data_IF_715149119792
#
_entry.id   IF_715149119792
#
_cell.length_a   1.000
_cell.length_b   1.000
_cell.length_c   1.000
_cell.angle_alpha   90.00
_cell.angle_beta   90.00
_cell.angle_gamma   90.00
#
_symmetry.space_group_name_H-M   'P 1'
#
loop_
_entity.id
_entity.type
_entity.pdbx_description
1 polymer ?
#
# COMPACT_ATOMS: atom_id res chain seq x y z
N UNK A 1 68.21 36.85 -10.08
CA UNK A 1 68.46 36.16 -11.31
C UNK A 1 67.65 34.66 -11.36
N UNK A 2 66.75 34.40 -12.43
CA UNK A 2 65.98 33.75 -12.82
C UNK A 2 65.79 31.86 -12.35
N UNK A 3 64.92 31.36 -12.05
CA UNK A 3 64.98 30.30 -13.07
C UNK A 3 63.45 29.75 -12.34
N UNK A 4 62.77 29.18 -13.97
CA UNK A 4 61.63 28.70 -13.78
C UNK A 4 60.99 27.08 -13.04
N UNK A 5 60.19 27.47 -12.16
CA UNK A 5 59.44 26.49 -11.61
C UNK A 5 58.60 25.64 -12.88
N UNK A 6 58.82 24.74 -13.65
CA UNK A 6 58.26 23.82 -14.67
C UNK A 6 56.83 23.24 -14.02
N UNK A 7 56.07 23.56 -14.21
CA UNK A 7 54.48 22.84 -13.73
C UNK A 7 54.72 20.98 -14.74
N UNK A 8 54.86 20.39 -14.06
CA UNK A 8 54.43 19.02 -14.38
C UNK A 8 52.89 18.44 -13.90
N UNK A 9 52.16 18.53 -14.14
CA UNK A 9 50.90 18.31 -14.11
C UNK A 9 50.90 16.98 -14.75
N UNK A 10 50.83 15.75 -14.03
CA UNK A 10 50.61 14.03 -14.19
C UNK A 10 49.04 14.01 -14.55
N UNK A 11 48.23 14.15 -15.20
CA UNK A 11 47.19 14.09 -15.76
C UNK A 11 47.03 12.20 -14.65
N UNK A 12 46.71 12.22 -13.73
CA UNK A 12 45.98 10.77 -13.67
C UNK A 12 44.31 10.72 -14.07
N UNK A 13 44.42 9.75 -15.18
CA UNK A 13 42.96 9.86 -15.60
C UNK A 13 42.11 9.53 -14.47
N UNK A 14 40.49 10.22 -14.45
CA UNK A 14 39.62 10.20 -14.17
C UNK A 14 39.24 8.73 -14.51
N UNK A 15 39.03 7.66 -13.70
CA UNK A 15 38.40 6.17 -13.84
C UNK A 15 37.00 6.50 -13.40
N UNK A 16 36.26 7.09 -14.67
CA UNK A 16 34.90 7.39 -14.45
C UNK A 16 34.07 6.18 -14.08
N UNK A 17 34.00 5.73 -12.96
CA UNK A 17 33.44 4.83 -12.29
C UNK A 17 31.76 4.92 -13.04
N UNK A 18 31.34 4.30 -14.70
CA UNK A 18 30.17 4.67 -15.00
C UNK A 18 29.35 3.85 -14.45
N UNK A 19 28.29 3.84 -13.42
CA UNK A 19 27.00 3.63 -13.07
C UNK A 19 26.29 2.57 -13.59
N UNK A 20 26.65 1.49 -13.50
CA UNK A 20 26.02 0.24 -13.79
C UNK A 20 24.39 -0.23 -13.46
N UNK A 21 23.76 1.26 -13.59
CA UNK A 21 22.56 1.47 -13.50
C UNK A 21 21.56 1.15 -14.53
N UNK A 22 21.27 1.03 -14.97
CA UNK A 22 20.29 0.28 -16.31
C UNK A 22 21.27 -0.78 -17.48
N UNK A 23 21.66 -2.04 -16.97
CA UNK A 23 21.20 -2.96 -17.90
C UNK A 23 19.84 -3.21 -18.14
N UNK A 24 19.02 -2.67 -18.90
CA UNK A 24 17.74 -2.98 -19.69
C UNK A 24 17.11 -4.13 -19.56
N UNK A 25 15.95 -4.13 -18.45
CA UNK A 25 15.60 -5.69 -18.40
C UNK A 25 15.09 -6.09 -19.50
N UNK A 26 15.04 -7.53 -19.96
CA UNK A 26 14.70 -7.45 -21.37
C UNK A 26 13.01 -7.82 -21.50
N UNK A 27 13.03 -6.29 -22.51
CA UNK A 27 11.26 -6.48 -22.72
C UNK A 27 11.23 -8.15 -23.30
N UNK A 28 10.37 -8.35 -22.20
CA UNK A 28 9.60 -9.56 -22.79
C UNK A 28 8.30 -9.09 -23.95
N UNK A 29 8.23 -8.98 -25.19
CA UNK A 29 7.39 -9.01 -25.83
C UNK A 29 6.38 -9.57 -25.57
N UNK A 30 5.10 -8.69 -24.93
CA UNK A 30 3.76 -8.82 -24.12
C UNK A 30 3.48 -10.38 -24.85
N UNK A 31 3.51 -11.82 -24.36
CA UNK A 31 2.95 -12.85 -25.05
C UNK A 31 1.53 -12.55 -25.16
N UNK A 32 0.80 -12.30 -26.17
CA UNK A 32 -0.73 -12.16 -25.93
C UNK A 32 -1.00 -13.04 -25.41
N UNK A 33 -2.54 -12.75 -24.52
CA UNK A 33 -2.98 -13.69 -23.55
C UNK A 33 -4.39 -14.46 -24.01
N UNK A 34 -4.02 -15.52 -24.78
CA UNK A 34 -5.62 -16.11 -25.49
C UNK A 34 -6.32 -16.02 -24.18
N UNK A 35 -6.46 -16.02 -23.05
CA UNK A 35 -7.41 -16.67 -22.22
C UNK A 35 -8.41 -15.28 -22.28
N UNK A 36 -7.48 -14.37 -21.62
CA UNK A 36 -7.97 -13.02 -22.02
C UNK A 36 -8.74 -12.85 -23.06
N UNK A 37 -8.14 -12.76 -24.81
CA UNK A 37 -8.58 -12.47 -26.05
C UNK A 37 -10.00 -13.34 -26.59
N UNK A 38 -9.51 -14.66 -26.34
CA UNK A 38 -11.15 -15.62 -26.39
C UNK A 38 -11.79 -14.84 -25.64
N UNK A 39 -12.34 -15.27 -23.83
CA UNK A 39 -13.14 -15.20 -23.00
C UNK A 39 -13.70 -13.57 -23.45
N UNK A 40 -12.97 -12.52 -23.37
CA UNK A 40 -13.65 -11.31 -24.18
C UNK A 40 -14.33 -10.88 -25.12
N UNK A 41 -14.07 -12.14 -26.35
CA UNK A 41 -15.35 -11.95 -27.20
C UNK A 41 -16.49 -12.51 -26.93
N UNK A 42 -16.23 -13.55 -25.83
CA UNK A 42 -17.77 -14.75 -25.34
C UNK A 42 -19.10 -13.66 -24.50
N UNK A 43 -20.08 -14.43 -24.18
CA UNK A 43 -21.36 -13.72 -23.98
C UNK A 43 -21.33 -13.88 -22.39
N UNK A 44 -21.93 -13.47 -22.08
CA UNK A 44 -22.60 -13.54 -20.70
C UNK A 44 -21.45 -13.83 -19.55
N UNK A 45 -21.54 -15.06 -18.69
CA UNK A 45 -20.79 -15.51 -17.47
C UNK A 45 -19.43 -15.67 -18.17
N UNK A 46 -18.97 -15.66 -19.44
CA UNK A 46 -17.31 -16.35 -19.74
C UNK A 46 -16.69 -14.50 -19.94
N UNK A 47 -17.69 -13.64 -20.31
CA UNK A 47 -16.79 -12.65 -20.56
C UNK A 47 -16.74 -12.07 -19.70
N UNK A 48 -17.70 -11.91 -18.75
CA UNK A 48 -17.78 -11.12 -17.24
C UNK A 48 -16.40 -11.05 -16.25
N UNK A 49 -15.98 -12.34 -16.39
CA UNK A 49 -14.73 -12.35 -15.36
C UNK A 49 -13.60 -11.76 -15.87
N UNK A 50 -13.49 -11.55 -16.93
CA UNK A 50 -12.63 -10.47 -17.89
C UNK A 50 -12.49 -9.54 -17.44
N UNK A 51 -14.12 -8.41 -17.68
CA UNK A 51 -13.96 -7.10 -17.19
C UNK A 51 -13.73 -7.28 -15.56
N UNK A 52 -14.26 -7.76 -15.02
CA UNK A 52 -14.04 -8.08 -13.58
C UNK A 52 -12.78 -8.04 -13.10
N UNK A 53 -11.99 -8.97 -13.69
CA UNK A 53 -10.73 -9.52 -13.37
C UNK A 53 -9.20 -8.12 -13.70
N UNK A 54 -9.78 -7.37 -14.75
CA UNK A 54 -9.17 -5.94 -14.85
C UNK A 54 -9.22 -4.70 -14.15
N UNK A 55 -10.21 -4.38 -13.49
CA UNK A 55 -10.47 -4.04 -12.48
C UNK A 55 -10.46 -4.30 -10.65
N UNK A 56 -9.54 -5.34 -11.39
CA UNK A 56 -8.45 -6.36 -9.79
C UNK A 56 -7.56 -5.71 -9.83
N UNK A 57 -6.99 -5.37 -8.36
CA UNK A 57 -5.97 -5.88 -7.69
C UNK A 57 -4.86 -6.72 -8.30
N UNK A 58 -5.80 -7.81 -9.01
CA UNK A 58 -4.72 -8.87 -9.54
C UNK A 58 -4.64 -8.56 -11.25
N UNK A 59 -4.94 -7.27 -11.73
CA UNK A 59 -4.51 -7.17 -13.31
C UNK A 59 -3.24 -6.30 -13.15
N UNK A 60 -2.82 -5.36 -12.49
CA UNK A 60 -1.55 -4.74 -12.42
C UNK A 60 -0.40 -5.42 -11.52
N UNK A 61 -0.36 -6.45 -11.00
CA UNK A 61 1.15 -7.72 -10.72
C UNK A 61 1.45 -8.25 -11.89
N UNK A 62 1.61 -7.97 -12.87
CA UNK A 62 2.17 -8.99 -13.48
C UNK A 62 1.05 -10.17 -14.02
N UNK A 63 0.01 -9.74 -13.46
CA UNK A 63 -1.59 -10.72 -13.63
C UNK A 63 -2.01 -11.17 -14.58
N UNK A 64 -2.31 -12.97 -14.91
CA UNK A 64 -2.91 -13.69 -15.83
C UNK A 64 -4.41 -14.34 -15.21
N UNK A 65 -4.88 -14.67 -16.23
CA UNK A 65 -6.04 -15.61 -16.23
C UNK A 65 -5.57 -17.30 -15.38
N UNK A 66 -4.57 -17.59 -15.93
CA UNK A 66 -3.68 -18.30 -15.31
C UNK A 66 -3.05 -18.60 -14.25
N UNK A 67 -2.53 -17.27 -13.49
CA UNK A 67 -2.07 -16.96 -12.26
C UNK A 67 -2.80 -17.72 -11.11
N UNK A 68 -4.24 -17.39 -11.43
CA UNK A 68 -5.21 -18.20 -10.71
C UNK A 68 -5.80 -19.38 -10.84
N UNK A 69 -6.38 -19.68 -12.37
CA UNK A 69 -6.63 -20.54 -12.69
C UNK A 69 -6.11 -21.59 -13.31
N UNK A 70 -4.52 -21.22 -13.81
CA UNK A 70 -3.58 -22.21 -14.34
C UNK A 70 -3.86 -22.22 -15.91
N UNK A 71 -3.91 -23.22 -16.38
CA UNK A 71 -3.74 -23.16 -18.11
C UNK A 71 -2.61 -22.58 -19.32
N UNK A 72 -2.52 -22.70 -20.16
CA UNK A 72 -1.89 -22.01 -20.98
C UNK A 72 -2.27 -20.90 -21.75
N UNK A 73 -1.94 -19.68 -21.49
CA UNK A 73 -2.50 -18.54 -21.65
C UNK A 73 -1.80 -18.18 -23.11
N UNK A 74 -0.66 -18.72 -24.05
CA UNK A 74 0.11 -18.83 -25.07
C UNK A 74 -0.90 -19.37 -26.32
N UNK A 75 -1.73 -20.80 -25.97
CA UNK A 75 -2.68 -21.38 -26.82
C UNK A 75 -3.94 -20.77 -26.98
N UNK A 76 -4.30 -20.23 -28.09
CA UNK A 76 -5.67 -20.06 -28.79
C UNK A 76 -6.34 -21.24 -29.59
N UNK A 77 -6.30 -22.22 -28.14
CA UNK A 77 -7.20 -23.27 -28.63
C UNK A 77 -7.99 -23.76 -27.34
N UNK A 78 -9.27 -24.05 -27.16
CA UNK A 78 -9.75 -24.14 -25.77
C UNK A 78 -9.68 -25.59 -25.19
N UNK A 79 -9.35 -26.30 -25.97
CA UNK A 79 -9.16 -27.74 -25.80
C UNK A 79 -7.51 -28.24 -24.91
N UNK A 80 -6.81 -27.25 -25.81
CA UNK A 80 -5.03 -27.46 -25.29
C UNK A 80 -4.84 -26.87 -24.49
N UNK A 81 -5.43 -25.00 -24.24
CA UNK A 81 -5.41 -23.97 -23.10
C UNK A 81 -5.63 -24.83 -22.01
N UNK A 82 -6.51 -25.89 -22.17
CA UNK A 82 -7.41 -26.23 -20.76
C UNK A 82 -6.84 -27.84 -20.01
N UNK A 83 -5.49 -28.30 -21.02
CA UNK A 83 -5.62 -29.91 -20.62
C UNK A 83 -4.99 -30.49 -18.97
N UNK A 84 -5.08 -31.59 -19.01
CA UNK A 84 -4.83 -31.80 -17.52
C UNK A 84 -2.90 -31.55 -17.10
N UNK A 85 -2.57 -31.41 -18.41
CA UNK A 85 -0.74 -30.97 -18.60
C UNK A 85 -0.54 -29.59 -18.26
N UNK A 86 -1.62 -28.63 -18.74
CA UNK A 86 -1.43 -27.21 -18.15
C UNK A 86 -2.33 -26.59 -16.93
N UNK A 87 -2.42 -28.11 -16.43
CA UNK A 87 -2.64 -27.92 -14.81
C UNK A 87 -4.11 -27.29 -14.65
N UNK A 88 -5.06 -26.74 -15.67
CA UNK A 88 -6.01 -25.79 -16.06
C UNK A 88 -7.11 -26.31 -14.35
N UNK A 89 -7.69 -25.09 -13.66
CA UNK A 89 -8.12 -25.83 -12.19
C UNK A 89 -9.90 -25.53 -12.74
N UNK A 90 -10.09 -24.24 -13.49
CA UNK A 90 -11.64 -24.58 -14.03
C UNK A 90 -12.11 -23.23 -12.35
N UNK A 91 -13.47 -23.04 -12.60
CA UNK A 91 -14.01 -22.69 -11.51
C UNK A 91 -13.84 -23.70 -10.14
N UNK A 92 -13.15 -23.15 -9.22
CA UNK A 92 -12.51 -24.15 -8.06
C UNK A 92 -14.35 -24.03 -7.40
N UNK A 93 -14.19 -25.57 -6.60
CA UNK A 93 -15.01 -25.43 -5.77
C UNK A 93 -15.11 -24.52 -4.31
N UNK A 94 -16.08 -24.17 -4.14
CA UNK A 94 -16.22 -22.94 -2.83
C UNK A 94 -15.51 -23.57 -1.46
N UNK A 95 -15.45 -24.67 -1.20
CA UNK A 95 -15.25 -25.15 0.11
C UNK A 95 -12.93 -25.18 -0.15
N UNK A 96 -12.36 -25.16 -1.26
CA UNK A 96 -11.66 -25.07 -1.96
C UNK A 96 -10.79 -23.54 -2.34
N UNK A 97 -11.87 -22.27 -1.80
CA UNK A 97 -11.59 -20.93 -2.36
C UNK A 97 -10.34 -20.60 -1.24
N UNK A 98 -10.62 -20.95 0.05
CA UNK A 98 -9.16 -20.90 0.77
C UNK A 98 -8.03 -21.33 0.68
N UNK A 99 -7.99 -22.53 -0.16
CA UNK A 99 -6.62 -23.50 -0.93
C UNK A 99 -6.57 -22.15 -1.63
N UNK A 100 -7.26 -22.28 -2.78
CA UNK A 100 -6.97 -21.43 -3.81
C UNK A 100 -6.35 -19.89 -4.20
N UNK A 101 -6.93 -19.06 -2.87
CA UNK A 101 -6.30 -17.77 -2.70
C UNK A 101 -5.09 -18.00 -1.78
N UNK A 102 -5.13 -19.22 -1.15
CA UNK A 102 -4.07 -19.27 -0.20
C UNK A 102 -2.93 -20.21 -0.84
N UNK A 103 -2.58 -20.23 -1.76
CA UNK A 103 -1.69 -20.98 -2.18
C UNK A 103 -0.29 -20.10 -1.94
N UNK A 104 0.88 -21.15 -1.98
CA UNK A 104 2.43 -20.49 -1.71
C UNK A 104 2.57 -19.36 -3.10
N UNK A 105 2.86 -18.04 -2.31
CA UNK A 105 3.33 -17.20 -2.72
C UNK A 105 2.07 -16.17 -3.24
N UNK A 106 0.78 -16.50 -2.52
CA UNK A 106 -0.37 -15.49 -2.48
C UNK A 106 -0.86 -15.12 -1.17
N UNK A 107 -1.88 -15.41 -0.75
CA UNK A 107 -2.59 -15.53 0.93
C UNK A 107 -2.48 -16.25 1.75
N UNK A 108 -1.47 -17.28 1.68
CA UNK A 108 -1.15 -18.58 2.59
C UNK A 108 -1.30 -17.86 3.87
N UNK A 109 -1.03 -16.54 4.35
CA UNK A 109 -0.79 -16.27 6.15
C UNK A 109 -2.62 -16.03 6.35
N UNK A 110 -2.93 -15.35 5.19
CA UNK A 110 -4.58 -14.95 6.01
C UNK A 110 -5.69 -16.05 5.98
N UNK A 111 -5.23 -17.08 4.52
CA UNK A 111 -5.83 -18.30 4.42
C UNK A 111 -5.40 -19.19 5.80
N UNK A 112 -4.38 -19.49 6.63
CA UNK A 112 -3.98 -19.85 7.73
C UNK A 112 -4.73 -19.35 8.51
N UNK A 113 -4.70 -17.95 8.86
CA UNK A 113 -5.68 -17.16 10.03
C UNK A 113 -7.41 -17.59 9.63
N UNK A 114 -7.97 -17.38 8.05
CA UNK A 114 -8.83 -17.66 7.93
C UNK A 114 -9.81 -19.40 8.81
N UNK A 115 -9.16 -20.03 8.71
CA UNK A 115 -8.90 -21.57 8.92
C UNK A 115 -9.49 -21.86 10.27
N UNK A 116 -8.51 -21.00 11.00
CA UNK A 116 -8.34 -21.16 12.62
C UNK A 116 -9.89 -20.18 12.82
N UNK A 117 -10.61 -19.30 12.02
CA UNK A 117 -12.01 -18.58 12.60
C UNK A 117 -13.01 -19.44 12.32
N UNK A 118 -14.36 -18.70 12.78
CA UNK A 118 -15.19 -19.81 13.11
C UNK A 118 -15.95 -19.48 11.82
N UNK A 119 -15.58 -18.81 11.09
CA UNK A 119 -15.90 -18.62 9.45
C UNK A 119 -16.24 -20.22 8.89
N UNK A 120 -14.85 -21.10 9.08
CA UNK A 120 -14.43 -21.63 8.48
C UNK A 120 -14.87 -23.27 8.35
N UNK A 121 -15.39 -24.00 9.94
CA UNK A 121 -16.64 -24.59 9.57
C UNK A 121 -18.04 -24.65 9.22
N UNK A 122 -18.24 -23.42 9.25
CA UNK A 122 -19.20 -23.29 8.01
C UNK A 122 -19.07 -23.45 6.65
N UNK A 123 -17.93 -23.13 6.38
CA UNK A 123 -17.15 -23.34 5.17
C UNK A 123 -17.43 -24.85 4.80
N UNK A 124 -17.20 -25.62 5.64
CA UNK A 124 -16.97 -27.04 5.23
C UNK A 124 -18.27 -27.64 5.16
N UNK A 125 -19.28 -27.14 5.62
CA UNK A 125 -20.75 -27.64 6.32
C UNK A 125 -21.82 -27.07 5.23
N UNK A 126 -21.80 -25.56 4.71
CA UNK A 126 -22.92 -24.74 3.98
C UNK A 126 -22.04 -24.41 2.71
N UNK A 127 -20.69 -24.33 2.32
CA UNK A 127 -20.08 -23.62 1.65
C UNK A 127 -19.68 -22.56 1.57
N UNK A 128 -20.36 -21.90 2.77
CA UNK A 128 -20.03 -20.20 3.01
C UNK A 128 -20.34 -19.70 4.29
N UNK A 129 -20.00 -18.83 4.89
CA UNK A 129 -18.45 -17.35 3.96
C UNK A 129 -17.14 -17.69 3.53
N UNK A 130 -16.71 -17.75 2.17
CA UNK A 130 -15.79 -18.18 2.14
C UNK A 130 -14.83 -16.77 1.90
N UNK A 131 -13.46 -17.16 0.91
CA UNK A 131 -13.20 -15.83 1.00
C UNK A 131 -13.38 -14.46 -0.24
N UNK A 132 -14.17 -15.29 -0.77
CA UNK A 132 -14.87 -14.13 -2.17
C UNK A 132 -16.34 -13.70 -1.50
N UNK A 133 -16.73 -14.23 -0.86
CA UNK A 133 -17.93 -13.95 0.21
C UNK A 133 -17.47 -11.90 0.71
N UNK A 134 -16.56 -12.25 1.16
CA UNK A 134 -15.79 -10.82 1.44
C UNK A 134 -15.62 -9.79 0.53
N UNK A 135 -13.91 -10.89 -0.01
CA UNK A 135 -13.41 -10.18 -1.17
C UNK A 135 -13.79 -9.78 -2.66
N UNK A 136 -15.24 -10.78 -2.79
CA UNK A 136 -14.70 -11.00 -4.48
C UNK A 136 -14.13 -12.04 -4.90
N UNK A 137 -15.01 -12.65 -6.20
CA UNK A 137 -14.06 -13.56 -6.54
C UNK A 137 -12.89 -12.94 -8.14
N UNK A 138 -13.52 -12.08 -8.83
CA UNK A 138 -12.05 -11.42 -10.34
C UNK A 138 -12.81 -10.22 -10.11
N UNK A 139 -13.54 -9.38 -9.83
CA UNK A 139 -13.52 -7.68 -9.19
C UNK A 139 -12.84 -7.74 -7.58
N UNK A 140 -11.56 -8.43 -7.18
CA UNK A 140 -10.85 -7.97 -5.87
C UNK A 140 -10.23 -7.11 -6.31
N UNK A 141 -10.58 -5.90 -4.68
CA UNK A 141 -10.19 -4.92 -4.70
C UNK A 141 -9.37 -5.18 -3.56
N UNK A 142 -8.16 -3.84 -3.49
CA UNK A 142 -7.25 -3.89 -1.73
C UNK A 142 -8.45 -4.26 -0.91
N UNK A 143 -7.74 -4.43 0.43
CA UNK A 143 -8.47 -5.22 1.30
C UNK A 143 -8.60 -3.81 2.61
N UNK A 144 -9.69 -3.04 1.93
CA UNK A 144 -10.11 -1.96 2.91
C UNK A 144 -11.46 -2.33 3.33
N UNK A 145 -12.45 -1.48 4.15
CA UNK A 145 -13.08 -1.56 4.41
C UNK A 145 -14.26 -1.49 3.81
N UNK A 146 -14.07 -0.87 2.41
CA UNK A 146 -15.25 -0.03 1.58
C UNK A 146 -15.49 -1.94 0.72
N UNK A 147 -14.96 -2.76 0.81
CA UNK A 147 -15.31 -4.31 0.28
C UNK A 147 -16.49 -4.95 1.13
N UNK A 148 -17.13 -4.38 2.17
CA UNK A 148 -18.09 -4.98 3.23
C UNK A 148 -18.75 -3.63 3.16
N UNK A 149 -19.82 -4.40 3.36
CA UNK A 149 -21.27 -3.96 3.91
C UNK A 149 -22.08 -4.78 4.92
N UNK A 150 -22.55 -4.04 5.58
CA UNK A 150 -23.71 -4.70 6.32
C UNK A 150 -24.79 -5.74 5.73
N UNK A 151 -25.31 -5.65 4.58
CA UNK A 151 -25.15 -6.69 3.60
C UNK A 151 -24.72 -8.08 3.54
N UNK A 152 -22.66 -7.98 3.57
CA UNK A 152 -22.38 -9.18 3.42
C UNK A 152 -22.56 -10.02 4.42
N UNK A 153 -23.13 -9.43 5.91
CA UNK A 153 -23.14 -9.99 6.67
C UNK A 153 -24.78 -10.63 7.46
N UNK A 154 -25.65 -9.52 7.09
CA UNK A 154 -26.79 -9.93 7.42
C UNK A 154 -27.68 -11.15 6.84
N UNK A 155 -26.77 -11.86 5.74
CA UNK A 155 -27.49 -12.84 5.33
C UNK A 155 -27.36 -14.39 6.38
N UNK A 156 -26.61 -14.36 7.54
CA UNK A 156 -26.48 -15.56 8.14
C UNK A 156 -26.71 -14.49 9.61
N UNK A 157 -25.82 -13.04 10.41
CA UNK A 157 -25.90 -12.77 11.59
C UNK A 157 -27.59 -11.81 11.31
N UNK A 158 -27.47 -11.39 12.49
CA UNK A 158 -28.78 -9.96 13.28
C UNK A 158 -28.44 -8.77 12.68
N UNK A 159 -29.10 -8.49 12.21
CA UNK A 159 -28.80 -6.01 11.27
C UNK A 159 -27.82 -5.57 12.52
N UNK A 160 -28.17 -5.50 13.89
CA UNK A 160 -27.43 -5.24 14.81
C UNK A 160 -25.93 -5.17 14.53
N UNK A 161 -26.06 -6.69 15.08
CA UNK A 161 -24.59 -7.36 15.10
C UNK A 161 -23.45 -7.33 13.76
N UNK A 162 -24.32 -7.20 12.39
CA UNK A 162 -24.31 -6.99 11.09
C UNK A 162 -23.40 -5.84 10.82
N UNK A 163 -23.73 -4.43 11.63
CA UNK A 163 -24.12 -2.72 11.42
C UNK A 163 -22.77 -2.92 12.22
N UNK A 164 -22.90 -3.12 13.75
CA UNK A 164 -21.93 -2.64 14.34
C UNK A 164 -20.95 -2.91 14.46
N UNK A 165 -20.70 -4.33 13.96
CA UNK A 165 -19.34 -5.31 13.23
C UNK A 165 -18.84 -4.09 12.06
N UNK A 166 -19.69 -3.68 11.22
CA UNK A 166 -19.21 -3.44 9.76
C UNK A 166 -18.75 -1.63 10.27
N UNK A 167 -19.31 -0.79 11.01
CA UNK A 167 -18.67 0.15 11.77
C UNK A 167 -17.57 -0.09 12.07
N UNK A 168 -17.17 -0.87 13.23
CA UNK A 168 -15.93 -1.18 13.92
C UNK A 168 -14.73 -1.24 13.20
N UNK A 169 -15.04 -2.16 12.10
CA UNK A 169 -14.34 -2.60 10.83
C UNK A 169 -13.54 -1.47 10.25
N UNK A 170 -14.66 -0.69 9.52
CA UNK A 170 -14.73 0.89 9.08
C UNK A 170 -13.66 1.96 9.60
N UNK A 171 -13.78 2.19 11.07
CA UNK A 171 -13.66 3.06 11.25
C UNK A 171 -12.01 2.71 12.09
N UNK A 172 -12.17 1.52 12.64
CA UNK A 172 -10.35 1.13 12.75
C UNK A 172 -9.73 1.14 11.84
N UNK A 173 -9.95 0.26 10.37
CA UNK A 173 -9.59 0.63 8.95
C UNK A 173 -9.19 1.94 8.69
N UNK A 174 -9.90 2.39 9.18
CA UNK A 174 -9.55 3.86 8.16
C UNK A 174 -8.61 4.62 9.30
N UNK A 175 -8.48 4.79 10.35
CA UNK A 175 -7.67 5.07 11.93
C UNK A 175 -6.62 4.78 11.69
N UNK A 176 -6.10 2.80 11.04
CA UNK A 176 -4.43 2.64 10.85
C UNK A 176 -4.08 2.96 9.48
N UNK A 177 -5.14 3.56 8.75
CA UNK A 177 -4.53 4.33 7.40
C UNK A 177 -4.41 5.42 7.25
N UNK A 178 -4.63 6.30 8.07
CA UNK A 178 -4.91 7.84 8.77
C UNK A 178 -3.32 7.55 9.68
N UNK A 179 -3.43 6.76 10.23
CA UNK A 179 -1.96 6.94 11.11
C UNK A 179 -0.87 6.30 9.81
N UNK A 180 -0.94 5.60 9.28
CA UNK A 180 0.18 5.46 8.67
C UNK A 180 0.64 6.46 7.27
N UNK A 181 -0.29 7.23 6.88
CA UNK A 181 -0.08 8.71 6.20
C UNK A 181 0.48 9.51 7.45
N UNK A 182 0.20 9.23 7.99
CA UNK A 182 0.65 10.36 9.07
C UNK A 182 2.03 9.75 9.64
N UNK A 183 2.37 9.18 10.13
CA UNK A 183 3.99 8.58 10.56
C UNK A 183 5.05 8.68 9.56
N UNK A 184 4.33 8.11 8.08
CA UNK A 184 5.06 8.58 6.88
C UNK A 184 5.63 10.07 6.59
N UNK A 185 4.51 11.00 7.02
CA UNK A 185 4.12 12.05 6.59
C UNK A 185 5.77 12.59 8.35
N UNK A 186 5.76 12.34 9.02
CA UNK A 186 6.68 12.42 10.39
C UNK A 186 7.90 11.90 9.41
N UNK A 187 7.91 10.91 9.30
CA UNK A 187 9.24 10.33 8.70
C UNK A 187 9.78 11.13 7.59
N UNK A 188 9.38 11.59 6.61
CA UNK A 188 9.51 12.80 5.04
C UNK A 188 10.19 13.51 6.13
N UNK A 189 9.61 14.15 7.24
CA UNK A 189 10.37 15.52 8.01
C UNK A 189 11.43 15.09 9.22
N UNK A 190 12.11 14.01 8.69
CA UNK A 190 13.20 13.39 9.63
C UNK A 190 13.27 13.23 10.96
N UNK A 191 11.81 12.98 11.50
CA UNK A 191 11.19 12.96 12.71
C UNK A 191 11.43 11.69 13.00
N UNK A 192 11.23 10.89 13.99
CA UNK A 192 11.46 9.48 14.49
C UNK A 192 10.04 8.93 14.95
N UNK A 193 10.20 8.01 13.86
CA UNK A 193 8.95 6.80 13.71
C UNK A 193 9.06 5.78 14.08
N UNK A 194 10.13 5.58 14.78
CA UNK A 194 10.50 3.47 15.01
C UNK A 194 9.20 2.83 15.62
N UNK A 195 9.16 3.84 17.06
CA UNK A 195 8.15 3.12 17.74
C UNK A 195 6.75 3.01 17.60
N UNK A 196 6.29 3.86 16.90
CA UNK A 196 4.84 4.51 16.20
C UNK A 196 4.57 3.42 15.20
N UNK A 197 5.88 3.07 14.54
CA UNK A 197 5.61 2.36 13.36
C UNK A 197 4.94 1.02 13.63
N UNK A 198 6.19 0.55 14.83
CA UNK A 198 6.32 -0.56 15.49
C UNK A 198 4.70 -1.22 16.27
N UNK A 199 3.92 0.50 17.11
CA UNK A 199 3.04 -0.06 17.51
C UNK A 199 1.70 0.05 16.49
N UNK A 200 1.95 0.54 14.86
CA UNK A 200 1.23 0.44 14.11
C UNK A 200 1.17 -0.76 13.23
N UNK A 201 2.18 -0.95 13.69
CA UNK A 201 2.51 -2.70 12.79
C UNK A 201 1.61 -3.69 13.57
N UNK A 202 1.79 -3.40 15.10
CA UNK A 202 1.26 -4.77 16.11
C UNK A 202 -0.40 -4.23 16.37
N UNK A 203 -0.82 -3.13 15.95
CA UNK A 203 -2.11 -2.66 16.00
C UNK A 203 -2.75 -3.22 14.48
N UNK A 204 -2.38 -3.15 13.74
CA UNK A 204 -2.01 -3.46 12.33
C UNK A 204 -2.76 -5.24 12.57
N UNK A 205 -1.91 -5.77 12.95
CA UNK A 205 -1.83 -7.12 12.91
C UNK A 205 -3.16 -7.81 14.18
N UNK A 206 -2.97 -6.70 15.06
CA UNK A 206 -4.59 -7.50 15.70
C UNK A 206 -5.84 -7.08 15.14
N UNK A 207 -5.82 -6.23 14.61
CA UNK A 207 -7.19 -6.12 14.02
C UNK A 207 -7.07 -6.85 12.50
N UNK A 208 -6.09 -7.33 11.76
CA UNK A 208 -6.84 -8.48 10.84
C UNK A 208 -6.60 -9.70 11.46
N UNK A 209 -6.26 -10.07 12.46
CA UNK A 209 -6.72 -11.34 13.28
C UNK A 209 -8.27 -10.98 14.11
N UNK A 210 -8.62 -10.15 13.95
CA UNK A 210 -10.14 -9.47 14.44
C UNK A 210 -10.70 -9.52 13.58
N UNK A 211 -10.70 -9.95 11.98
CA UNK A 211 -11.35 -9.78 11.05
C UNK A 211 -11.30 -11.40 10.64
N UNK A 212 -10.72 -12.15 10.81
CA UNK A 212 -10.44 -13.60 10.12
C UNK A 212 -10.48 -14.47 10.86
N UNK A 213 -10.07 -14.16 12.67
CA UNK A 213 -9.95 -15.06 13.38
C UNK A 213 -11.33 -15.15 14.56
N UNK A 214 -11.36 -14.02 15.25
CA UNK A 214 -12.25 -13.76 16.07
C UNK A 214 -13.35 -14.25 16.50
N UNK A 215 -13.57 -15.26 17.53
CA UNK A 215 -15.09 -15.98 17.66
C UNK A 215 -15.58 -14.90 17.98
N UNK A 216 -17.07 -15.42 18.31
CA UNK A 216 -18.00 -14.31 19.13
C UNK A 216 -17.95 -13.71 20.45
N UNK A 217 -17.22 -15.04 21.30
CA UNK A 217 -17.07 -14.67 22.65
C UNK A 217 -16.11 -13.55 22.98
N UNK A 218 -15.14 -14.01 21.89
CA UNK A 218 -13.56 -12.82 22.34
C UNK A 218 -13.85 -11.21 21.79
N UNK A 219 -15.25 -11.43 20.93
CA UNK A 219 -15.26 -9.83 19.88
C UNK A 219 -14.90 -8.94 20.50
N UNK A 220 -15.72 -8.58 21.49
CA UNK A 220 -16.43 -7.45 22.69
C UNK A 220 -14.76 -7.08 23.27
N UNK A 221 -14.25 -7.92 23.78
CA UNK A 221 -13.00 -7.76 24.41
C UNK A 221 -12.16 -7.45 23.88
N UNK A 222 -11.89 -8.29 22.54
CA UNK A 222 -10.74 -7.42 21.82
C UNK A 222 -10.81 -6.02 20.61
N UNK A 223 -12.47 -6.26 20.58
CA UNK A 223 -12.70 -4.40 20.22
C UNK A 223 -12.79 -3.67 21.07
N UNK A 224 -12.64 -3.74 22.36
CA UNK A 224 -12.45 -2.57 23.54
C UNK A 224 -10.74 -2.59 23.56
N UNK A 225 -9.77 -3.97 23.43
CA UNK A 225 -8.57 -3.80 23.76
C UNK A 225 -7.72 -2.75 22.19
N UNK A 226 -9.02 -3.19 21.04
CA UNK A 226 -7.82 -3.16 19.97
C UNK A 226 -8.41 -0.95 19.97
N UNK A 227 -9.61 -0.90 20.48
CA UNK A 227 -10.07 0.12 20.24
C UNK A 227 -9.21 1.72 21.08
N UNK A 228 -8.70 0.90 21.86
CA UNK A 228 -7.75 1.77 23.02
C UNK A 228 -6.51 2.07 22.62
N UNK A 229 -6.07 1.11 22.01
CA UNK A 229 -4.32 1.18 21.43
C UNK A 229 -4.71 2.47 19.89
N UNK A 230 -5.64 1.57 19.01
CA UNK A 230 -6.01 2.75 17.95
C UNK A 230 -5.57 4.53 18.57
N UNK A 231 -6.84 4.08 19.28
CA UNK A 231 -7.13 5.71 20.32
C UNK A 231 -5.73 6.40 21.04
N UNK A 232 -5.34 5.14 21.44
CA UNK A 232 -4.30 6.07 22.19
C UNK A 232 -2.83 6.11 21.18
N UNK A 233 -2.60 5.31 19.98
CA UNK A 233 -1.56 5.46 19.20
C UNK A 233 -1.92 6.88 18.19
N UNK A 234 -3.54 7.03 18.09
CA UNK A 234 -3.96 8.18 16.80
C UNK A 234 -3.63 9.39 18.02
N UNK A 235 -3.72 9.59 19.09
CA UNK A 235 -3.52 10.84 20.23
C UNK A 235 -1.78 11.07 19.42
N UNK A 236 -1.16 9.91 19.84
CA UNK A 236 0.47 10.13 20.01
C UNK A 236 0.64 10.62 18.55
N UNK A 237 0.50 10.19 17.39
CA UNK A 237 0.46 10.59 15.88
C UNK A 237 0.24 12.14 15.72
N UNK A 238 -1.02 12.27 15.96
CA UNK A 238 -1.51 13.14 15.50
C UNK A 238 -0.53 14.59 16.90
N UNK A 239 -0.26 14.49 17.81
CA UNK A 239 0.48 15.16 18.82
C UNK A 239 1.72 15.31 18.14
N UNK A 240 2.52 14.29 17.69
CA UNK A 240 3.84 14.22 16.66
C UNK A 240 3.84 15.13 15.63
N UNK A 241 2.44 15.02 14.95
CA UNK A 241 2.37 16.11 13.24
C UNK A 241 2.04 17.19 13.53
N UNK A 242 1.28 18.18 14.87
CA UNK A 242 1.43 19.25 15.58
C UNK A 242 2.29 19.47 15.72
N UNK A 243 3.11 19.08 16.18
CA UNK A 243 4.69 19.61 16.75
C UNK A 243 5.66 19.78 15.45
N UNK A 244 5.73 18.90 14.47
CA UNK A 244 6.51 18.92 13.31
C UNK A 244 5.69 20.00 12.04
N UNK A 245 4.62 20.23 12.41
CA UNK A 245 3.82 21.53 11.50
C UNK A 245 4.28 23.07 12.18
N UNK A 246 4.62 22.98 13.38
CA UNK A 246 4.96 23.76 14.38
C UNK A 246 6.33 24.64 14.19
N UNK A 247 7.01 23.55 14.15
CA UNK A 247 8.44 23.98 14.01
C UNK A 247 9.04 24.37 12.69
N UNK A 248 7.92 23.70 11.30
CA UNK A 248 8.02 24.08 9.94
C UNK A 248 7.32 25.64 9.85
N UNK A 249 6.40 25.50 10.88
CA UNK A 249 6.03 27.30 11.09
C UNK A 249 7.04 28.64 11.63
N UNK A 250 7.83 27.61 12.36
CA UNK A 250 8.76 28.69 12.98
C UNK A 250 9.98 28.88 12.34
N UNK A 251 10.32 27.67 11.52
CA UNK A 251 11.82 27.67 10.33
C UNK A 251 11.46 28.98 9.56
N UNK A 252 10.47 28.92 8.92
CA UNK A 252 9.67 29.54 7.85
C UNK A 252 9.43 31.30 8.15
N UNK A 253 9.17 31.32 9.40
CA UNK A 253 9.15 32.49 10.50
C UNK A 253 10.77 33.20 10.59
N UNK A 254 11.64 32.09 11.32
CA UNK A 254 13.18 32.48 11.38
C UNK A 254 14.03 33.03 9.91
N UNK A 255 13.65 32.23 8.92
CA UNK A 255 14.03 32.39 7.55
C UNK A 255 13.44 34.05 7.22
N UNK A 256 12.48 34.12 7.22
CA UNK A 256 12.01 35.08 6.54
C UNK A 256 12.30 36.83 7.43
N UNK A 257 12.33 36.06 8.92
CA UNK A 257 13.09 37.22 9.84
C UNK A 257 14.77 37.54 9.40
N UNK A 258 15.64 36.46 9.04
CA UNK A 258 17.02 36.62 8.11
C UNK A 258 16.79 37.17 7.45
N UNK A 259 16.12 36.98 6.22
CA UNK A 259 15.88 37.77 4.83
C UNK A 259 15.68 39.33 5.06
N UNK A 260 14.74 39.39 5.83
CA UNK A 260 14.19 40.91 6.11
C UNK A 260 15.81 41.53 6.80
N UNK A 261 16.50 40.99 7.89
CA UNK A 261 17.33 41.72 8.59
C UNK A 261 18.37 41.67 7.41
N UNK A 262 18.87 41.07 6.83
CA UNK A 262 20.11 41.19 5.74
C UNK A 262 19.23 41.84 4.88
N UNK A 263 18.37 42.21 4.35
CA UNK A 263 18.08 42.83 3.00
C UNK A 263 18.15 44.19 4.03
N UNK A 264 17.75 44.52 5.02
CA UNK A 264 17.54 46.00 5.96
C UNK A 264 19.44 46.54 6.40
N UNK A 265 20.48 45.53 6.63
CA UNK A 265 21.68 45.61 6.93
C UNK A 265 22.50 46.12 5.46
N UNK A 266 21.63 45.57 4.09
CA UNK A 266 22.31 45.82 2.61
C UNK A 266 21.56 46.84 2.31
N UNK A 267 20.71 47.63 2.72
CA UNK A 267 20.20 48.71 2.15
C UNK A 267 20.85 49.91 3.25
N UNK A 268 20.80 49.60 4.59
CA UNK A 268 21.36 51.02 5.50
C UNK A 268 22.85 50.99 4.90
N UNK A 269 23.56 49.70 5.00
CA UNK A 269 25.11 50.09 4.20
C UNK A 269 24.94 50.67 2.75
N UNK A 270 24.09 50.38 1.99
CA UNK A 270 24.17 51.32 0.66
C UNK A 270 23.89 52.58 0.26
N UNK A 271 22.79 52.92 1.65
CA UNK A 271 22.80 54.29 1.92
C UNK A 271 24.09 55.49 2.84
N UNK A 272 24.69 54.56 3.74
CA UNK A 272 25.18 55.41 4.54
C UNK A 272 27.09 55.59 3.30
N UNK A 273 27.29 54.73 2.33
CA UNK A 273 28.27 54.14 1.76
C UNK A 273 27.80 55.59 0.60
N UNK A 274 26.91 55.77 -0.14
CA UNK A 274 26.34 56.95 -0.64
C UNK A 274 26.15 58.10 -0.46
N UNK A 275 25.76 58.38 0.45
CA UNK A 275 26.25 59.72 1.77
C UNK A 275 27.88 59.88 2.15
N UNK A 276 28.34 58.81 2.28
CA UNK A 276 29.91 58.90 2.36
C UNK A 276 30.49 59.67 1.48
N UNK A 277 30.44 58.97 -0.05
CA UNK A 277 30.43 59.55 -1.04
C UNK A 277 30.42 60.85 -2.06
N UNK A 278 29.34 61.20 -0.76
CA UNK A 278 28.76 62.75 -1.62
C UNK A 278 29.62 63.57 -1.36
N UNK A 279 30.10 63.29 0.10
CA UNK A 279 31.08 64.14 1.21
C UNK A 279 32.17 64.25 0.41
N UNK A 280 33.02 63.38 0.42
CA UNK A 280 34.55 62.83 0.20
C UNK A 280 34.96 63.86 -1.23
N UNK A 281 33.55 64.46 -2.39
CA UNK A 281 33.99 64.96 -3.84
C UNK A 281 33.69 66.52 -3.57
N UNK A 282 33.93 67.42 -2.76
CA UNK A 282 34.25 68.95 -2.35
C UNK A 282 35.62 68.73 -1.83
#
# INVERSE_FOLDING_TARGET
MSILILCAVTFVGAVSFADEREAGKPAYAEKKDFCIVCHEGLKGGLKRPVIEWRMSVHDGSAGRCNVCHRGDPGVNDKKLAKTKQSGFTGKPDKILIADFCGRDGCHAAAAGQFRLGPHYPSVLRNNHPNCASCHGAHNIQRSTAGIISEKTCSSCHTADFSRNTVLFIRETNRAIEDMGRDIKYIGSKHGDTLDLQNRLDTARTRFYRFVHVSPKEEMESTRKLLGVEVSSLEADVKTKVSLIGRIDLLYIVMVVFQLIFIGGISIYTLVMYSKRRKYGRD
#
